data_IF_312614741352
#
_entry.id   IF_312614741352
#
_cell.length_a   1.000
_cell.length_b   1.000
_cell.length_c   1.000
_cell.angle_alpha   90.00
_cell.angle_beta   90.00
_cell.angle_gamma   90.00
#
_symmetry.space_group_name_H-M   'P 1'
#
loop_
_entity.id
_entity.type
_entity.pdbx_description
1 polymer ?
#
# COMPACT_ATOMS: atom_id res chain seq x y z
N UNK A 1 -11.05 -43.72 -7.92
CA UNK A 1 -9.52 -43.40 -7.73
C UNK A 1 -9.50 -42.18 -6.76
N UNK A 2 -9.03 -42.30 -5.16
CA UNK A 2 -8.82 -41.60 -4.13
C UNK A 2 -7.26 -40.62 -3.94
N UNK A 3 -7.12 -39.43 -3.76
CA UNK A 3 -6.16 -38.95 -3.23
C UNK A 3 -5.41 -39.53 -2.14
N UNK A 4 -3.67 -39.94 -2.51
CA UNK A 4 -2.81 -39.74 -1.18
C UNK A 4 -2.00 -38.79 -1.34
N UNK A 5 -1.44 -38.47 0.60
CA UNK A 5 -1.10 -37.39 0.60
C UNK A 5 0.27 -37.94 1.16
N UNK A 6 1.33 -37.50 0.63
CA UNK A 6 2.80 -38.25 1.33
C UNK A 6 3.46 -37.03 2.15
N UNK A 7 3.67 -37.97 3.20
CA UNK A 7 4.67 -37.43 4.51
C UNK A 7 6.03 -38.08 4.44
N UNK A 8 7.03 -37.52 5.02
CA UNK A 8 8.41 -37.85 5.55
C UNK A 8 8.27 -38.90 6.86
N UNK A 9 9.67 -39.12 7.49
CA UNK A 9 9.56 -39.81 8.62
C UNK A 9 9.22 -38.35 9.96
N UNK A 10 9.43 -37.55 9.69
CA UNK A 10 9.28 -36.35 10.92
C UNK A 10 7.58 -35.93 10.42
N UNK A 11 7.13 -37.10 10.18
CA UNK A 11 5.56 -36.39 9.54
C UNK A 11 5.01 -35.35 8.64
N UNK A 12 6.40 -34.68 8.40
CA UNK A 12 6.15 -33.32 7.29
C UNK A 12 5.36 -33.46 5.96
N UNK A 13 4.51 -33.01 5.50
CA UNK A 13 3.94 -33.16 3.89
C UNK A 13 5.43 -32.99 3.10
N UNK A 14 4.97 -33.91 1.81
CA UNK A 14 6.25 -33.75 0.94
C UNK A 14 5.11 -33.40 -0.38
N UNK A 15 5.48 -32.11 -0.59
CA UNK A 15 4.95 -31.42 -1.74
C UNK A 15 5.48 -32.39 -2.80
N UNK A 16 4.78 -32.89 -3.97
CA UNK A 16 4.68 -33.28 -4.96
C UNK A 16 5.03 -34.92 -4.49
N UNK A 17 4.92 -35.44 -3.77
CA UNK A 17 4.93 -36.54 -3.50
C UNK A 17 3.59 -37.85 -3.74
N UNK A 18 2.69 -36.44 -3.83
CA UNK A 18 0.78 -36.83 -3.91
C UNK A 18 0.82 -38.04 -5.05
N UNK A 19 -0.12 -39.20 -4.60
CA UNK A 19 -0.43 -39.91 -5.70
C UNK A 19 -1.85 -40.61 -5.21
N UNK A 20 -2.19 -41.16 -6.49
CA UNK A 20 -4.03 -41.41 -6.67
C UNK A 20 -4.35 -42.98 -7.01
N UNK A 21 -4.28 -43.62 -5.73
CA UNK A 21 -5.06 -45.23 -5.64
C UNK A 21 -6.48 -45.73 -5.86
N UNK A 22 -6.72 -46.79 -6.55
CA UNK A 22 -7.89 -47.30 -6.24
C UNK A 22 -8.61 -46.84 -5.23
N UNK A 23 -9.95 -46.70 -5.17
CA UNK A 23 -10.39 -46.67 -3.86
C UNK A 23 -10.83 -47.38 -2.56
N UNK A 24 -10.83 -48.93 -3.17
CA UNK A 24 -10.96 -49.88 -2.35
C UNK A 24 -8.94 -50.43 -2.38
N UNK A 25 -8.18 -49.83 -2.47
CA UNK A 25 -6.91 -50.08 -2.41
C UNK A 25 -6.44 -49.88 -0.46
N UNK A 26 -5.34 -50.15 0.19
CA UNK A 26 -4.94 -49.93 1.26
C UNK A 26 -4.42 -48.85 1.02
N UNK A 27 -3.77 -47.81 2.07
CA UNK A 27 -3.09 -46.77 2.13
C UNK A 27 -1.71 -47.68 2.46
N UNK A 28 -0.39 -46.97 1.24
CA UNK A 28 0.99 -47.42 2.33
C UNK A 28 1.01 -46.49 2.98
N UNK A 29 2.15 -47.24 4.04
CA UNK A 29 3.14 -46.20 5.10
C UNK A 29 3.61 -45.03 4.38
N UNK A 30 3.71 -43.86 5.20
CA UNK A 30 4.17 -42.87 4.35
C UNK A 30 3.17 -41.94 3.75
N UNK A 31 1.94 -42.25 3.29
CA UNK A 31 0.74 -41.94 2.83
C UNK A 31 -0.32 -41.45 4.15
N UNK A 32 -1.16 -40.42 3.40
CA UNK A 32 -2.73 -40.35 4.53
C UNK A 32 -3.37 -39.57 3.16
N UNK A 33 -4.82 -39.99 3.42
CA UNK A 33 -5.91 -40.08 2.37
C UNK A 33 -6.32 -38.43 2.79
N UNK A 34 -6.24 -37.59 4.06
CA UNK A 34 -6.66 -36.60 4.78
C UNK A 34 -5.39 -35.28 3.76
N UNK A 35 -6.04 -34.51 3.40
CA UNK A 35 -5.15 -33.41 2.17
C UNK A 35 -4.82 -32.24 3.63
N UNK A 36 -4.02 -32.04 3.23
CA UNK A 36 -3.39 -30.52 3.89
C UNK A 36 -4.08 -29.77 3.88
N UNK A 37 -4.47 -28.57 4.92
CA UNK A 37 -5.54 -27.57 4.76
C UNK A 37 -4.22 -26.21 4.32
N UNK A 38 -4.83 -25.93 3.18
CA UNK A 38 -4.42 -24.34 2.69
C UNK A 38 -3.86 -23.47 3.85
N UNK A 39 -2.87 -23.09 2.98
CA UNK A 39 -2.24 -21.90 4.18
C UNK A 39 -1.05 -21.94 4.71
N UNK A 40 -1.05 -23.66 5.45
CA UNK A 40 0.33 -23.92 5.46
C UNK A 40 1.51 -23.93 5.01
N UNK A 41 2.35 -23.33 5.90
CA UNK A 41 3.71 -23.04 5.66
C UNK A 41 5.01 -24.27 5.24
N UNK A 42 4.23 -25.20 6.34
CA UNK A 42 5.29 -26.15 6.43
C UNK A 42 4.23 -26.87 7.21
N UNK A 43 3.24 -28.16 6.61
CA UNK A 43 2.23 -28.80 7.05
C UNK A 43 3.21 -30.40 7.73
N UNK A 44 2.65 -30.45 9.18
CA UNK A 44 2.89 -32.10 9.72
C UNK A 44 1.72 -32.53 9.94
N UNK A 45 1.56 -33.80 9.64
CA UNK A 45 0.48 -34.58 10.06
C UNK A 45 0.65 -35.19 11.31
N UNK A 46 -0.64 -35.48 12.08
CA UNK A 46 -0.49 -36.23 13.04
C UNK A 46 -1.48 -37.45 13.19
N UNK A 47 -0.63 -38.54 12.72
CA UNK A 47 -1.26 -40.25 12.83
C UNK A 47 -2.44 -40.23 13.74
N UNK A 48 -2.29 -39.79 14.66
CA UNK A 48 -3.13 -39.89 16.07
C UNK A 48 -4.63 -39.23 15.82
N UNK A 49 -4.40 -37.76 15.78
CA UNK A 49 -5.72 -37.21 15.79
C UNK A 49 -5.87 -36.96 14.07
N UNK A 50 -5.07 -37.49 13.12
CA UNK A 50 -5.38 -37.86 11.56
C UNK A 50 -6.08 -36.28 10.97
N UNK A 51 -4.92 -35.64 11.60
CA UNK A 51 -4.69 -33.43 11.14
C UNK A 51 -3.87 -33.16 10.82
N UNK A 52 -3.20 -32.34 9.96
CA UNK A 52 -2.72 -31.35 9.53
C UNK A 52 -2.52 -30.50 10.31
N UNK A 53 -1.27 -29.72 10.69
CA UNK A 53 -1.02 -28.60 11.43
C UNK A 53 0.07 -27.98 10.90
N UNK A 54 0.45 -26.43 11.53
CA UNK A 54 1.63 -25.48 11.21
C UNK A 54 2.38 -26.06 11.62
N UNK A 55 3.85 -26.84 11.53
CA UNK A 55 5.27 -27.03 11.94
C UNK A 55 6.63 -25.75 11.48
N UNK A 56 6.18 -24.71 10.85
CA UNK A 56 6.98 -23.78 10.99
C UNK A 56 6.69 -22.91 11.95
N UNK A 57 8.29 -22.34 12.33
CA UNK A 57 8.09 -21.07 13.30
C UNK A 57 7.31 -20.02 12.93
N UNK A 58 7.42 -19.30 13.94
CA UNK A 58 6.62 -17.85 13.28
C UNK A 58 7.75 -16.98 12.91
N UNK A 59 9.19 -16.99 12.85
CA UNK A 59 10.74 -16.19 12.95
C UNK A 59 10.55 -16.72 11.10
N UNK A 60 10.53 -18.04 10.96
CA UNK A 60 10.14 -18.70 9.18
C UNK A 60 9.25 -18.32 8.54
N UNK A 61 8.06 -17.82 9.19
CA UNK A 61 6.51 -17.66 8.28
C UNK A 61 7.01 -15.98 8.33
N UNK A 62 7.78 -15.31 9.31
CA UNK A 62 7.42 -13.45 9.33
C UNK A 62 8.94 -13.55 8.21
N UNK A 63 10.02 -14.29 8.20
CA UNK A 63 11.20 -14.34 6.92
C UNK A 63 10.71 -14.26 5.24
N UNK A 64 9.43 -14.73 5.40
CA UNK A 64 8.35 -15.09 4.10
C UNK A 64 7.98 -13.79 3.67
N UNK A 65 7.49 -13.15 4.28
CA UNK A 65 6.76 -11.67 4.22
C UNK A 65 7.79 -10.59 3.92
N UNK A 66 7.98 -10.49 2.58
CA UNK A 66 8.39 -9.85 1.63
C UNK A 66 8.09 -8.62 2.03
N UNK A 67 8.51 -7.60 2.78
CA UNK A 67 7.93 -5.87 3.01
C UNK A 67 7.53 -5.64 1.73
N UNK A 68 5.84 -5.50 1.64
CA UNK A 68 5.63 -5.13 0.20
C UNK A 68 5.77 -3.42 0.07
N UNK A 69 6.41 -3.09 -0.62
CA UNK A 69 6.58 -1.61 -1.36
C UNK A 69 5.50 -1.10 -0.70
N UNK A 70 5.48 0.42 -0.74
CA UNK A 70 3.88 1.28 -0.54
C UNK A 70 3.18 0.99 -1.84
N UNK A 71 1.76 0.96 -1.65
CA UNK A 71 0.97 0.74 -2.71
C UNK A 71 1.16 1.92 -3.81
N UNK A 72 1.20 1.43 -5.01
CA UNK A 72 1.18 3.03 -5.73
C UNK A 72 0.23 4.14 -5.68
N UNK A 73 -0.55 3.73 -5.00
CA UNK A 73 -2.07 4.15 -4.88
C UNK A 73 -0.97 5.48 -3.87
N UNK A 74 -0.85 4.69 -2.53
CA UNK A 74 -0.09 5.44 -1.40
C UNK A 74 0.58 6.50 -1.58
N UNK A 75 1.73 6.04 -2.48
CA UNK A 75 2.34 7.08 -2.89
C UNK A 75 1.97 8.26 -4.04
N UNK A 76 0.93 7.96 -5.00
CA UNK A 76 0.23 8.97 -5.12
C UNK A 76 -0.35 10.02 -4.16
N UNK A 77 -1.12 9.38 -3.14
CA UNK A 77 -1.97 9.98 -2.54
C UNK A 77 -0.94 11.09 -1.64
N UNK A 78 0.14 10.69 -1.54
CA UNK A 78 1.56 11.38 -0.62
C UNK A 78 1.56 12.78 -1.84
N UNK A 79 1.99 12.23 -3.04
CA UNK A 79 2.29 13.40 -3.62
C UNK A 79 1.11 14.25 -4.04
N UNK A 80 0.23 13.89 -4.43
CA UNK A 80 -1.31 14.81 -4.74
C UNK A 80 -1.35 15.64 -3.66
N UNK A 81 -0.99 15.19 -1.48
CA UNK A 81 -1.36 16.29 -0.69
C UNK A 81 -0.01 17.32 -0.71
N UNK A 82 1.12 16.91 -1.18
CA UNK A 82 2.53 17.67 -1.64
C UNK A 82 2.14 18.85 -2.36
N UNK A 83 1.66 18.29 -3.95
CA UNK A 83 1.13 19.30 -4.97
C UNK A 83 -0.29 19.80 -4.47
N UNK A 84 -0.99 19.50 -3.50
CA UNK A 84 -2.08 20.64 -3.24
C UNK A 84 -1.34 21.74 -2.27
N UNK A 85 -0.51 21.36 -1.32
CA UNK A 85 0.07 22.37 -0.53
C UNK A 85 0.50 23.43 -1.08
N UNK A 86 1.35 23.36 -2.59
CA UNK A 86 2.54 23.84 -3.18
C UNK A 86 1.10 24.92 -3.91
N UNK A 87 0.49 24.41 -4.30
CA UNK A 87 -0.95 25.57 -5.17
C UNK A 87 -1.48 26.13 -4.50
N UNK A 88 -1.84 25.63 -3.23
CA UNK A 88 -2.17 26.67 -2.11
C UNK A 88 -1.55 27.66 -1.57
N UNK A 89 -0.36 27.67 -1.69
CA UNK A 89 0.52 28.27 -1.18
C UNK A 89 1.10 29.92 -2.45
N UNK A 90 0.97 29.19 -3.32
CA UNK A 90 1.19 29.64 -5.31
C UNK A 90 0.08 30.62 -5.06
N UNK A 91 -0.91 30.14 -5.06
CA UNK A 91 -2.93 30.87 -5.27
C UNK A 91 -2.51 31.93 -3.79
N UNK A 92 -2.30 31.56 -2.82
CA UNK A 92 -2.19 32.73 -1.54
C UNK A 92 -1.36 33.97 -2.26
N UNK A 93 0.00 33.35 -2.29
CA UNK A 93 1.08 34.49 -2.86
C UNK A 93 0.80 35.51 -3.94
N UNK A 94 0.25 34.61 -5.25
CA UNK A 94 -0.81 35.29 -6.34
C UNK A 94 -2.06 36.07 -6.16
N UNK A 95 -2.51 36.13 -5.39
CA UNK A 95 -3.63 36.81 -4.46
C UNK A 95 -2.98 38.13 -3.96
N UNK A 96 -1.92 37.58 -3.28
CA UNK A 96 -1.67 39.33 -2.56
C UNK A 96 -0.88 39.59 -3.28
N UNK A 97 -0.20 39.18 -4.22
CA UNK A 97 0.51 40.16 -5.14
C UNK A 97 -0.52 40.71 -6.34
N UNK A 98 -1.66 40.63 -6.81
CA UNK A 98 -2.56 41.03 -7.43
C UNK A 98 -3.24 42.18 -6.55
N UNK A 99 -3.57 42.61 -5.14
CA UNK A 99 -3.95 43.11 -4.26
C UNK A 99 -2.83 44.03 -3.87
N UNK A 100 -1.56 43.75 -3.39
CA UNK A 100 -0.67 44.85 -3.61
C UNK A 100 -0.31 45.75 -5.02
N UNK A 101 -0.84 44.87 -6.39
CA UNK A 101 -0.61 45.95 -7.44
C UNK A 101 -1.82 47.35 -7.70
N UNK A 102 -3.23 46.06 -7.44
CA UNK A 102 -4.11 46.89 -6.91
C UNK A 102 -3.88 48.35 -6.33
N UNK A 103 -3.00 48.23 -4.88
CA UNK A 103 -3.17 49.14 -3.84
C UNK A 103 -2.57 50.43 -4.40
N UNK A 104 -0.99 49.83 -5.34
CA UNK A 104 -0.26 50.81 -5.93
C UNK A 104 -0.41 51.42 -6.76
N UNK A 105 -1.45 51.08 -7.71
CA UNK A 105 -2.28 51.60 -9.06
C UNK A 105 -3.27 52.56 -8.11
N UNK A 106 -4.03 51.93 -6.87
CA UNK A 106 -4.78 53.17 -6.58
C UNK A 106 -3.70 54.54 -5.56
N UNK A 107 -2.95 54.53 -5.14
CA UNK A 107 -1.65 55.48 -4.81
C UNK A 107 -1.66 56.37 -5.68
N UNK A 108 -1.21 55.68 -6.87
CA UNK A 108 -0.30 56.60 -8.11
C UNK A 108 -1.46 57.58 -8.61
N UNK A 109 -2.69 57.03 -8.77
CA UNK A 109 -3.67 57.97 -9.23
C UNK A 109 -4.32 58.80 -8.37
N UNK A 110 -4.11 58.58 -7.14
CA UNK A 110 -4.13 59.80 -5.75
C UNK A 110 -3.23 60.58 -6.13
N UNK A 111 -1.86 60.34 -5.95
CA UNK A 111 -1.06 61.34 -6.23
C UNK A 111 -0.80 62.14 -8.02
N UNK A 112 -1.53 61.56 -9.01
CA UNK A 112 -2.05 62.23 -10.20
C UNK A 112 -2.79 63.47 -10.18
N UNK A 113 -3.93 63.19 -8.85
CA UNK A 113 -5.13 64.10 -9.00
C UNK A 113 -4.25 65.31 -8.26
N UNK A 114 -4.02 64.97 -6.78
CA UNK A 114 -3.36 65.74 -6.35
C UNK A 114 -2.21 67.07 -6.98
N UNK A 115 -1.51 66.28 -7.64
CA UNK A 115 -0.28 67.17 -8.48
C UNK A 115 -1.50 68.51 -9.53
N UNK A 116 -2.30 67.51 -10.45
CA UNK A 116 -3.02 68.22 -11.59
C UNK A 116 -3.79 69.75 -10.44
N UNK A 117 -4.25 69.05 -8.99
CA UNK A 117 -5.26 70.24 -8.19
C UNK A 117 -4.27 71.60 -8.40
N UNK A 118 -3.22 71.07 -7.47
CA UNK A 118 -1.49 72.21 -7.05
C UNK A 118 -1.48 73.05 -8.22
N UNK A 119 -1.38 72.31 -9.60
CA UNK A 119 -1.14 72.79 -10.86
C UNK A 119 -2.50 74.01 -11.12
N UNK A 120 -3.44 73.98 -11.20
CA UNK A 120 -4.29 74.43 -11.60
C UNK A 120 -4.76 75.69 -10.15
N UNK A 121 -4.04 75.74 -9.13
CA UNK A 121 -4.38 76.24 -7.87
C UNK A 121 -3.32 77.79 -8.64
N UNK A 122 -2.23 77.49 -8.73
CA UNK A 122 -1.58 78.35 -9.44
C UNK A 122 -1.60 79.76 -10.47
N UNK A 123 -2.89 79.45 -10.78
CA UNK A 123 -3.51 79.97 -12.29
C UNK A 123 -4.39 81.40 -11.94
N UNK A 124 -4.68 81.60 -10.53
CA UNK A 124 -5.76 82.86 -9.84
C UNK A 124 -4.91 83.52 -9.13
#
# INVERSE_FOLDING_TARGET
MKPIYAYDEDFKYIRGGDKEIPDDAEIPEGFTDVQPQDGLYSAKYDPTSKTWSESATQEYIDSLQIEQPPDDIDLLKQQNAVLTKQLTELTKEATAAKLREAQMAKQLAQLMTEIQEMKGGEKS
#
